data_IF_693982138875
#
_entry.id   IF_693982138875
#
_cell.length_a   1.000
_cell.length_b   1.000
_cell.length_c   1.000
_cell.angle_alpha   90.00
_cell.angle_beta   90.00
_cell.angle_gamma   90.00
#
_symmetry.space_group_name_H-M   'P 1'
#
loop_
_entity.id
_entity.type
_entity.pdbx_description
1 polymer ?
#
# COMPACT_ATOMS: atom_id res chain seq x y z
N UNK A 1 13.99 9.79 -4.47
CA UNK A 1 12.95 8.86 -2.92
C UNK A 1 12.00 9.62 -3.29
N UNK A 2 10.76 8.91 -2.94
CA UNK A 2 9.25 8.82 -3.14
C UNK A 2 8.72 8.94 -1.68
N UNK A 3 8.12 10.77 -1.28
CA UNK A 3 7.76 10.71 -0.36
C UNK A 3 6.15 10.98 -0.39
N UNK A 4 6.03 9.58 0.29
CA UNK A 4 3.96 10.07 0.64
C UNK A 4 3.95 10.01 2.44
N UNK A 5 3.37 10.93 2.76
CA UNK A 5 3.10 10.65 4.33
C UNK A 5 2.24 9.82 4.80
N UNK A 6 1.18 9.78 3.79
CA UNK A 6 0.60 8.29 4.53
C UNK A 6 0.76 7.16 3.30
N UNK A 7 1.93 6.64 3.21
CA UNK A 7 2.59 6.07 2.30
C UNK A 7 1.94 4.24 2.95
N UNK A 8 2.35 4.22 4.48
CA UNK A 8 1.89 3.33 5.53
C UNK A 8 1.07 2.84 5.65
N UNK A 9 0.13 3.71 6.16
CA UNK A 9 -1.46 3.31 6.17
C UNK A 9 -2.14 2.87 4.66
N UNK A 10 -1.74 3.58 3.93
CA UNK A 10 -2.15 2.82 2.50
C UNK A 10 -1.67 1.48 1.65
N UNK A 11 -0.50 0.82 2.28
CA UNK A 11 0.25 -0.01 2.36
C UNK A 11 -0.70 -1.28 3.33
N UNK A 12 -0.74 -0.75 4.55
CA UNK A 12 -2.06 -1.49 5.17
C UNK A 12 -3.38 -1.42 4.57
N UNK A 13 -3.78 -0.42 4.16
CA UNK A 13 -5.31 -0.87 3.91
C UNK A 13 -5.10 -1.99 2.41
N UNK A 14 -4.37 -1.89 1.04
CA UNK A 14 -4.34 -2.55 0.47
C UNK A 14 -3.64 -4.14 1.32
N UNK A 15 -3.10 -4.24 1.74
CA UNK A 15 -2.44 -5.58 2.20
C UNK A 15 -3.99 -6.44 3.11
N UNK A 16 -4.92 -5.32 3.51
CA UNK A 16 -5.97 -5.91 4.08
C UNK A 16 -7.15 -6.54 3.78
N UNK A 17 -7.63 -5.55 2.18
CA UNK A 17 -7.80 -5.82 1.55
C UNK A 17 -7.78 -7.24 0.31
N UNK A 18 -6.29 -7.58 0.70
CA UNK A 18 -5.90 -8.67 -0.33
C UNK A 18 -6.06 -10.37 0.96
N UNK A 19 -6.37 -9.29 2.12
CA UNK A 19 -6.34 -10.72 3.18
C UNK A 19 -5.06 -11.21 3.61
N UNK A 20 -3.96 -10.46 3.27
CA UNK A 20 -2.36 -10.77 3.78
C UNK A 20 -2.29 -10.67 4.67
N UNK A 21 -1.10 -11.66 4.99
CA UNK A 21 -0.47 -10.98 7.02
C UNK A 21 0.82 -10.39 6.22
N UNK A 22 1.78 -9.37 7.25
CA UNK A 22 3.43 -8.86 6.50
C UNK A 22 3.71 -9.97 6.00
N UNK A 23 3.74 -11.15 7.20
CA UNK A 23 4.79 -12.18 6.74
C UNK A 23 4.96 -12.43 5.21
N UNK A 24 3.40 -13.11 4.62
CA UNK A 24 3.00 -13.38 3.40
C UNK A 24 3.02 -12.33 2.41
N UNK A 25 3.05 -11.25 2.90
CA UNK A 25 3.35 -10.04 1.89
C UNK A 25 5.18 -9.75 1.55
N UNK A 26 5.71 -9.82 2.67
CA UNK A 26 7.14 -10.00 2.38
C UNK A 26 8.19 -10.97 2.25
N UNK A 27 7.65 -12.22 2.05
CA UNK A 27 7.50 -13.52 1.30
C UNK A 27 7.40 -13.33 -0.15
N UNK A 28 6.46 -13.49 -0.41
CA UNK A 28 6.23 -12.63 -1.82
C UNK A 28 6.97 -11.47 -2.53
N UNK A 29 7.03 -10.52 -1.93
CA UNK A 29 8.29 -9.55 -2.11
C UNK A 29 9.60 -9.68 -2.26
N UNK A 30 9.68 -10.89 -1.74
CA UNK A 30 11.07 -11.23 -1.35
C UNK A 30 11.90 -10.07 -0.82
N UNK A 31 11.62 -9.66 0.84
CA UNK A 31 11.96 -8.94 1.85
C UNK A 31 11.56 -9.52 3.22
N UNK A 32 12.56 -8.58 3.84
CA UNK A 32 12.42 -9.15 5.72
C UNK A 32 10.77 -8.66 6.01
N UNK A 33 10.54 -9.24 6.90
CA UNK A 33 9.19 -8.93 7.52
C UNK A 33 9.56 -7.88 8.43
N UNK A 34 10.57 -7.88 8.78
CA UNK A 34 11.19 -6.27 9.51
C UNK A 34 10.88 -4.92 8.53
N UNK A 35 11.34 -5.12 7.54
CA UNK A 35 11.26 -4.32 6.26
C UNK A 35 10.05 -3.60 5.77
N UNK A 36 9.32 -4.33 5.78
CA UNK A 36 7.46 -4.50 5.19
C UNK A 36 6.68 -3.76 6.27
N UNK A 37 6.93 -4.32 8.07
CA UNK A 37 6.75 -3.41 9.04
C UNK A 37 6.84 -1.94 9.05
N UNK A 38 8.55 -1.71 9.14
CA UNK A 38 8.85 -0.59 9.03
C UNK A 38 8.03 0.56 7.69
N UNK A 39 7.96 -0.11 6.76
CA UNK A 39 7.64 0.58 5.84
C UNK A 39 5.90 0.74 5.64
N UNK A 40 4.87 -0.29 6.52
CA UNK A 40 3.53 0.16 6.97
C UNK A 40 3.49 1.15 8.30
N UNK A 41 4.58 1.09 9.00
CA UNK A 41 4.43 1.66 10.36
C UNK A 41 5.22 3.56 9.68
N UNK A 42 6.03 3.72 9.12
CA UNK A 42 6.97 4.78 9.12
C UNK A 42 6.90 5.31 7.87
N UNK A 43 6.83 4.66 6.48
CA UNK A 43 6.69 5.28 5.28
C UNK A 43 7.70 5.50 4.89
N UNK A 44 9.23 5.85 5.46
CA UNK A 44 9.83 6.31 5.19
C UNK A 44 11.10 5.94 4.71
N UNK A 45 12.24 5.37 3.78
CA UNK A 45 13.03 5.03 2.92
C UNK A 45 12.50 3.91 2.07
N UNK A 46 11.73 4.10 1.74
CA UNK A 46 10.86 2.87 0.02
C UNK A 46 11.77 3.36 -1.11
N UNK A 47 12.22 2.74 -1.69
CA UNK A 47 13.07 2.75 -2.99
C UNK A 47 11.77 2.44 -4.08
N UNK A 48 12.10 2.96 -4.86
CA UNK A 48 11.15 2.37 -6.11
C UNK A 48 10.64 1.20 -6.37
N UNK A 49 11.87 0.85 -6.65
CA UNK A 49 11.95 -0.75 -6.82
C UNK A 49 11.25 -1.47 -5.99
N UNK A 50 11.90 -0.85 -4.39
CA UNK A 50 10.90 -2.01 -3.00
C UNK A 50 8.99 -1.47 -3.41
N UNK A 51 8.64 -0.37 -3.76
CA UNK A 51 7.40 -0.33 -3.74
C UNK A 51 6.94 -1.21 -4.91
N UNK A 52 7.78 -0.75 -5.83
CA UNK A 52 7.05 -2.16 -7.35
C UNK A 52 7.06 -3.43 -6.87
N UNK A 53 8.06 -4.13 -5.87
CA UNK A 53 7.66 -5.25 -5.52
C UNK A 53 6.64 -5.87 -4.73
N UNK A 54 6.21 -4.53 -3.73
CA UNK A 54 5.43 -4.68 -2.87
C UNK A 54 3.78 -4.68 -3.56
N UNK A 55 3.93 -3.62 -4.74
CA UNK A 55 2.72 -3.74 -5.39
C UNK A 55 2.39 -5.10 -6.29
N UNK A 56 3.60 -5.71 -6.77
CA UNK A 56 3.13 -6.82 -7.54
C UNK A 56 3.00 -8.06 -6.47
N UNK A 57 3.71 -7.97 -5.14
CA UNK A 57 3.47 -9.29 -4.19
C UNK A 57 1.68 -9.14 -3.78
N UNK A 58 1.20 -7.57 -4.00
CA UNK A 58 -0.13 -7.18 -3.38
C UNK A 58 -1.25 -7.19 -4.23
N UNK A 59 -0.49 -7.89 -5.87
CA UNK A 59 -1.61 -7.62 -6.71
C UNK A 59 -2.20 -6.46 -7.28
N UNK A 60 -1.68 -5.10 -6.68
CA UNK A 60 -1.96 -3.55 -7.05
C UNK A 60 -1.50 -3.32 -8.33
N UNK A 61 -1.82 -2.15 -8.54
CA UNK A 61 -1.34 -0.62 -9.29
C UNK A 61 -0.71 0.00 -8.63
N UNK A 62 -0.49 0.98 -9.68
CA UNK A 62 0.03 2.22 -8.73
C UNK A 62 -1.34 3.13 -8.77
N UNK A 63 -2.58 2.67 -9.59
CA UNK A 63 -3.96 3.49 -9.42
C UNK A 63 -4.71 3.33 -8.18
N UNK A 64 -4.25 1.66 -7.74
CA UNK A 64 -4.72 0.96 -6.25
C UNK A 64 -4.19 1.95 -5.23
N UNK A 65 -2.88 2.25 -5.35
CA UNK A 65 -2.02 2.72 -4.81
C UNK A 65 -2.40 4.64 -4.15
N UNK A 66 -2.67 4.97 -5.55
CA UNK A 66 -3.03 6.68 -5.70
C UNK A 66 -4.36 6.10 -4.93
N UNK A 67 -5.35 5.68 -4.92
CA UNK A 67 -6.82 5.12 -4.80
C UNK A 67 -6.60 5.54 -3.24
N UNK A 68 -5.49 4.51 -2.25
CA UNK A 68 -5.53 4.02 -1.44
C UNK A 68 -4.92 5.53 -0.20
N UNK A 69 -4.26 6.03 -1.40
CA UNK A 69 -3.30 7.05 -0.19
C UNK A 69 -4.17 8.50 -0.61
N UNK A 70 -4.88 8.82 -1.23
CA UNK A 70 -6.40 9.53 -1.35
C UNK A 70 -7.38 9.45 0.02
N UNK A 71 -7.77 7.79 0.10
CA UNK A 71 -8.69 7.51 1.01
C UNK A 71 -8.00 7.82 2.53
N UNK A 72 -6.70 7.54 2.69
CA UNK A 72 -5.82 7.57 3.76
C UNK A 72 -5.65 9.47 4.35
N UNK A 73 -6.08 9.50 3.48
CA UNK A 73 -5.54 11.40 3.08
C UNK A 73 -6.68 12.27 4.25
N UNK A 74 -7.84 11.40 3.25
CA UNK A 74 -9.38 11.89 3.86
C UNK A 74 -9.89 12.67 2.60
N UNK A 75 -9.38 12.49 1.86
CA UNK A 75 -9.78 13.18 0.58
C UNK A 75 -11.20 12.54 -0.18
N UNK A 76 -11.99 13.46 -0.09
CA UNK A 76 -13.52 13.41 -0.39
C UNK A 76 -13.67 12.79 -1.54
N UNK A 77 -13.87 11.82 -2.25
CA UNK A 77 -14.93 11.42 -3.64
C UNK A 77 -15.78 11.61 -3.73
N UNK A 78 -16.63 12.72 -4.84
CA UNK A 78 -17.76 12.31 -5.64
C UNK A 78 -18.44 11.04 -4.85
N UNK A 79 -19.40 10.67 -5.00
CA UNK A 79 -19.88 9.05 -4.83
C UNK A 79 -20.23 8.16 -5.57
N UNK A 80 -19.61 8.64 -6.81
CA UNK A 80 -19.65 7.78 -7.97
C UNK A 80 -19.07 7.40 -9.13
N UNK A 81 -17.26 6.83 -8.52
CA UNK A 81 -16.67 6.58 -9.45
C UNK A 81 -16.51 4.96 -8.94
N UNK A 82 -17.05 4.31 -10.02
CA UNK A 82 -16.96 2.77 -10.17
C UNK A 82 -15.70 2.06 -9.86
N UNK A 83 -14.95 2.69 -9.41
CA UNK A 83 -13.24 2.25 -9.07
C UNK A 83 -13.03 1.78 -7.60
N UNK A 84 -13.86 2.36 -6.75
CA UNK A 84 -13.90 2.42 -5.35
C UNK A 84 -14.24 1.09 -4.28
N UNK A 85 -13.89 0.97 -3.57
CA UNK A 85 -14.54 -0.26 -2.72
C UNK A 85 -15.70 0.18 -2.11
N UNK A 86 -17.01 -0.42 -1.67
CA UNK A 86 -17.37 -0.82 -0.84
C UNK A 86 -17.33 -1.52 0.35
N UNK A 87 -17.49 -1.17 1.43
CA UNK A 87 -17.08 -1.91 2.43
C UNK A 87 -18.18 -2.74 3.30
#
# INVERSE_FOLDING_TARGET
MVRFEKLGPALVLLRKRQGMTQKAVAEAAGMNSSRLSNYESNGKNLSARSLWRLLRALDCSFVDLEAALRFVSGEQFPVRSKHWPVI
#
